data_IF_001100942690
#
_entry.id   IF_001100942690
#
_cell.length_a   1.000
_cell.length_b   1.000
_cell.length_c   1.000
_cell.angle_alpha   90.00
_cell.angle_beta   90.00
_cell.angle_gamma   90.00
#
_symmetry.space_group_name_H-M   'P 1'
#
loop_
_entity.id
_entity.type
_entity.pdbx_description
1 polymer ?
#
# COMPACT_ATOMS: atom_id res chain seq x y z
N UNK A 1 -23.35 -18.48 3.44
CA UNK A 1 -23.60 -17.29 4.14
C UNK A 1 -23.08 -16.84 5.12
N UNK A 2 -21.64 -16.21 4.96
CA UNK A 2 -21.35 -15.33 5.89
C UNK A 2 -22.24 -14.59 6.90
N UNK A 3 -23.27 -14.34 6.65
CA UNK A 3 -24.43 -13.37 7.14
C UNK A 3 -24.97 -13.12 9.10
N UNK A 4 -23.82 -14.55 9.58
CA UNK A 4 -24.50 -14.40 11.02
C UNK A 4 -23.23 -14.46 11.48
N UNK A 5 -22.54 -13.47 11.92
CA UNK A 5 -21.17 -13.35 12.63
C UNK A 5 -21.82 -12.54 13.81
N UNK A 6 -21.59 -13.70 15.16
CA UNK A 6 -21.61 -12.67 16.44
C UNK A 6 -21.16 -11.03 16.60
N UNK A 7 -21.92 -10.57 16.98
CA UNK A 7 -21.32 -9.01 17.35
C UNK A 7 -19.67 -9.35 18.28
N UNK A 8 -18.69 -8.84 17.28
CA UNK A 8 -17.01 -8.79 18.08
C UNK A 8 -16.52 -10.34 17.81
N UNK A 9 -17.22 -10.89 16.85
CA UNK A 9 -16.48 -12.40 16.63
C UNK A 9 -15.50 -12.01 15.51
N UNK A 10 -15.59 -10.63 14.97
CA UNK A 10 -13.88 -10.28 14.27
C UNK A 10 -13.19 -9.70 15.14
N UNK A 11 -13.47 -9.03 16.15
CA UNK A 11 -12.51 -8.55 17.45
C UNK A 11 -11.72 -9.86 17.70
N UNK A 12 -12.63 -10.57 18.20
CA UNK A 12 -11.97 -11.83 19.20
C UNK A 12 -10.69 -12.64 18.83
N UNK A 13 -11.42 -13.18 16.85
CA UNK A 13 -10.81 -13.78 16.00
C UNK A 13 -9.22 -12.56 15.96
N UNK A 14 -9.66 -11.51 15.52
CA UNK A 14 -8.07 -10.73 15.56
C UNK A 14 -7.16 -10.75 16.79
N UNK A 15 -8.01 -10.48 17.86
CA UNK A 15 -7.25 -10.37 19.10
C UNK A 15 -6.32 -11.49 19.50
N UNK A 16 -7.33 -12.97 18.96
CA UNK A 16 -6.47 -14.27 19.75
C UNK A 16 -5.28 -14.26 18.54
N UNK A 17 -5.54 -14.20 17.58
CA UNK A 17 -4.11 -14.07 16.48
C UNK A 17 -2.96 -12.99 17.03
N UNK A 18 -3.27 -12.27 17.15
CA UNK A 18 -2.56 -10.94 17.87
C UNK A 18 -2.24 -11.52 19.20
N UNK A 19 -2.42 -12.37 20.24
CA UNK A 19 -2.24 -12.63 21.42
C UNK A 19 -0.94 -14.15 21.37
N UNK A 20 -1.48 -14.90 20.52
CA UNK A 20 -0.27 -16.04 20.14
C UNK A 20 0.45 -15.84 19.32
N UNK A 21 0.85 -14.59 18.16
CA UNK A 21 1.98 -14.53 17.82
C UNK A 21 1.89 -14.69 16.13
N UNK A 22 1.04 -15.60 15.77
CA UNK A 22 0.69 -15.86 14.63
C UNK A 22 0.35 -15.10 13.62
N UNK A 23 1.41 -14.61 12.95
CA UNK A 23 1.44 -13.40 11.73
C UNK A 23 0.79 -13.92 10.82
N UNK A 24 1.93 -15.23 10.20
CA UNK A 24 1.16 -16.37 9.05
C UNK A 24 -0.82 -16.57 8.79
N UNK A 25 -1.15 -16.59 10.07
CA UNK A 25 -2.30 -16.72 9.82
C UNK A 25 -3.09 -15.51 9.87
N UNK A 26 -2.51 -14.46 11.07
CA UNK A 26 -3.53 -12.98 10.40
C UNK A 26 -3.40 -12.59 8.97
N UNK A 27 -2.77 -12.61 8.27
CA UNK A 27 -2.31 -12.36 7.04
C UNK A 27 -3.23 -12.88 5.84
N UNK A 28 -2.92 -14.42 6.17
CA UNK A 28 -4.24 -15.41 5.81
C UNK A 28 -5.43 -14.78 5.15
N UNK A 29 -6.05 -14.56 7.20
CA UNK A 29 -7.23 -14.31 6.84
C UNK A 29 -7.89 -12.88 6.39
N UNK A 30 -6.64 -11.93 6.58
CA UNK A 30 -6.62 -10.47 6.16
C UNK A 30 -6.51 -11.05 4.36
N UNK A 31 -5.96 -11.85 3.88
CA UNK A 31 -5.98 -11.44 2.09
C UNK A 31 -7.14 -12.10 1.48
N UNK A 32 -7.91 -13.21 2.68
CA UNK A 32 -8.97 -13.71 1.85
C UNK A 32 -10.10 -13.35 2.83
N UNK A 33 -10.06 -12.15 3.46
CA UNK A 33 -11.62 -11.77 4.26
C UNK A 33 -12.77 -12.53 3.10
N UNK A 34 -13.46 -12.37 2.32
CA UNK A 34 -14.24 -12.81 1.82
C UNK A 34 -14.61 -14.43 1.97
N UNK A 35 -13.64 -15.13 1.68
CA UNK A 35 -13.97 -16.41 2.26
C UNK A 35 -13.87 -17.11 3.27
N UNK A 36 -12.89 -16.36 4.41
CA UNK A 36 -13.39 -16.60 5.72
C UNK A 36 -13.97 -15.96 6.36
N UNK A 37 -15.06 -14.81 5.64
CA UNK A 37 -15.81 -13.77 6.00
C UNK A 37 -15.73 -12.95 7.69
N UNK A 38 -14.05 -12.66 7.39
CA UNK A 38 -13.92 -12.21 8.79
C UNK A 38 -12.99 -10.77 8.14
N UNK A 39 -13.93 -9.55 8.37
CA UNK A 39 -13.20 -8.06 8.44
C UNK A 39 -12.86 -7.57 9.28
N UNK A 40 -11.66 -6.74 8.96
CA UNK A 40 -11.36 -6.19 10.58
C UNK A 40 -11.96 -4.81 10.64
N UNK A 41 -12.61 -4.42 11.77
CA UNK A 41 -13.74 -3.12 11.66
C UNK A 41 -12.33 -2.51 12.47
N UNK A 42 -13.15 -0.80 12.56
CA UNK A 42 -11.99 0.18 13.05
C UNK A 42 -11.04 0.23 14.36
N UNK A 43 -11.46 -0.77 15.05
CA UNK A 43 -11.47 -0.98 16.05
C UNK A 43 -10.35 -2.22 16.57
N UNK A 44 -10.27 -2.74 15.56
CA UNK A 44 -9.65 -4.24 15.39
C UNK A 44 -8.21 -4.13 14.18
N UNK A 45 -8.37 -3.02 13.16
CA UNK A 45 -7.53 -2.33 12.51
C UNK A 45 -6.70 -1.87 13.43
N UNK A 46 -6.98 -1.09 14.66
CA UNK A 46 -6.16 0.05 15.08
C UNK A 46 -5.28 -0.94 16.09
N UNK A 47 -5.71 -2.19 16.68
CA UNK A 47 -5.27 -3.22 17.52
C UNK A 47 -4.34 -4.05 16.21
N UNK A 48 -4.24 -4.49 15.51
CA UNK A 48 -3.49 -4.86 14.58
C UNK A 48 -2.41 -4.24 14.06
N UNK A 49 -2.64 -2.78 13.85
CA UNK A 49 -1.75 -1.68 13.33
C UNK A 49 -0.58 -1.57 14.68
N UNK A 50 -1.36 -0.99 15.61
CA UNK A 50 -0.25 -0.90 16.71
C UNK A 50 0.24 -2.22 17.56
N UNK A 51 -0.03 -3.53 17.46
CA UNK A 51 0.66 -4.34 17.68
C UNK A 51 1.77 -4.67 16.22
N UNK A 52 1.59 -4.41 15.18
CA UNK A 52 2.62 -4.23 14.04
C UNK A 52 3.57 -3.61 14.01
N UNK A 53 3.18 -2.14 14.25
CA UNK A 53 4.21 -0.90 14.79
C UNK A 53 5.14 -1.27 15.98
N UNK A 54 4.40 -2.12 17.44
CA UNK A 54 5.51 -2.23 18.05
C UNK A 54 6.66 -3.34 18.30
N UNK A 55 6.08 -4.46 17.05
CA UNK A 55 7.25 -5.40 16.58
C UNK A 55 7.99 -4.94 15.42
N UNK A 56 7.89 -3.42 15.07
CA UNK A 56 8.69 -2.84 14.17
C UNK A 56 8.34 -3.71 12.63
N UNK A 57 7.00 -4.41 12.39
CA UNK A 57 6.93 -5.04 11.42
C UNK A 57 6.28 -4.03 9.99
N UNK A 58 7.09 -3.39 9.56
CA UNK A 58 6.51 -1.96 8.97
C UNK A 58 5.86 -2.25 7.72
N UNK A 59 6.31 -3.33 7.06
CA UNK A 59 5.64 -4.03 6.07
C UNK A 59 4.31 -4.73 5.88
N UNK A 60 4.24 -5.18 6.94
CA UNK A 60 3.00 -5.97 7.50
C UNK A 60 1.69 -4.55 7.89
N UNK A 61 2.57 -4.09 8.77
CA UNK A 61 1.48 -2.02 8.72
C UNK A 61 1.06 -1.78 7.99
N UNK A 62 1.81 -1.17 7.14
CA UNK A 62 1.59 -0.81 5.88
C UNK A 62 0.36 -1.93 4.96
N UNK A 63 0.82 -2.89 4.55
CA UNK A 63 -0.68 -4.28 4.13
C UNK A 63 -1.64 -3.58 4.57
N UNK A 64 -1.79 -3.61 6.04
CA UNK A 64 -2.85 -3.40 7.16
C UNK A 64 -3.25 -2.13 6.66
N UNK A 65 -2.80 -1.13 6.37
CA UNK A 65 -3.02 0.01 6.30
C UNK A 65 -3.61 -0.01 4.91
N UNK A 66 -3.00 -0.52 3.59
CA UNK A 66 -3.72 -0.92 2.69
C UNK A 66 -5.09 -1.51 2.26
N UNK A 67 -5.64 -2.27 3.27
CA UNK A 67 -6.80 -3.22 3.79
C UNK A 67 -7.40 -2.62 3.84
N UNK A 68 -7.34 -1.63 4.97
CA UNK A 68 -8.05 -0.67 5.78
C UNK A 68 -8.85 0.76 4.68
N UNK A 69 -8.01 0.81 3.46
CA UNK A 69 -7.99 1.73 2.72
C UNK A 69 -9.27 1.42 1.39
N UNK A 70 -8.67 -0.19 1.26
CA UNK A 70 -9.74 -0.99 0.02
C UNK A 70 -11.02 -1.30 0.59
N UNK A 71 -10.93 -1.37 2.16
CA UNK A 71 -12.46 -1.28 2.60
C UNK A 71 -13.38 0.15 2.98
N UNK A 72 -12.48 1.07 2.45
CA UNK A 72 -12.83 2.82 2.51
C UNK A 72 -12.93 3.07 3.98
N UNK A 73 -12.55 3.05 4.62
CA UNK A 73 -12.75 2.60 6.23
C UNK A 73 -12.28 4.26 6.79
N UNK A 74 -12.88 5.20 6.56
CA UNK A 74 -12.10 6.74 6.61
C UNK A 74 -12.51 7.28 7.72
N UNK A 75 -13.84 6.95 8.31
CA UNK A 75 -14.31 7.84 9.87
C UNK A 75 -13.66 8.12 10.30
N UNK A 76 -12.77 7.51 11.22
CA UNK A 76 -11.69 7.11 12.23
C UNK A 76 -11.02 8.31 12.05
N UNK A 77 -10.38 9.13 12.84
CA UNK A 77 -9.18 10.25 12.64
C UNK A 77 -8.13 8.87 12.60
N UNK A 78 -8.28 8.85 14.17
CA UNK A 78 -7.18 8.37 14.62
C UNK A 78 -6.37 7.11 13.91
N UNK A 79 -7.66 6.49 12.69
CA UNK A 79 -6.94 4.98 12.30
C UNK A 79 -6.42 5.53 11.12
N UNK A 80 -6.86 6.73 10.81
CA UNK A 80 -6.41 7.36 8.89
C UNK A 80 -4.55 8.16 9.50
N UNK A 81 -4.78 8.25 10.52
CA UNK A 81 -3.14 8.75 11.27
C UNK A 81 -2.27 7.46 11.51
N UNK A 82 -3.47 6.76 12.16
CA UNK A 82 -2.14 5.66 12.23
C UNK A 82 -1.41 4.53 10.70
N UNK A 83 -3.10 4.66 9.93
CA UNK A 83 -2.37 4.07 8.36
C UNK A 83 -1.43 4.91 7.85
N UNK A 84 -1.51 6.28 7.70
CA UNK A 84 -0.45 7.32 7.05
C UNK A 84 0.78 7.36 7.68
N UNK A 85 1.03 6.91 9.48
CA UNK A 85 1.86 6.71 9.74
C UNK A 85 2.81 5.22 9.17
N UNK A 86 2.30 4.30 9.52
CA UNK A 86 2.32 2.81 8.89
C UNK A 86 3.06 3.24 7.66
N UNK A 87 2.48 3.84 6.64
CA UNK A 87 2.51 4.08 5.52
C UNK A 87 4.14 5.01 5.27
N UNK A 88 3.98 6.33 5.95
CA UNK A 88 5.52 6.63 6.33
C UNK A 88 6.75 5.84 6.63
N UNK A 89 6.61 4.96 8.19
CA UNK A 89 7.23 4.12 8.50
C UNK A 89 8.04 2.95 7.47
N UNK A 90 7.38 2.34 6.26
CA UNK A 90 7.52 1.12 5.28
C UNK A 90 8.18 2.35 4.47
N UNK A 91 7.85 3.61 4.03
CA UNK A 91 8.68 4.26 3.08
C UNK A 91 10.27 4.41 3.43
N UNK A 92 10.43 4.96 4.81
CA UNK A 92 11.78 5.20 5.74
C UNK A 92 12.53 3.92 5.59
N UNK A 93 11.90 2.42 5.09
CA UNK A 93 12.51 1.21 5.06
C UNK A 93 13.87 1.54 3.96
N UNK A 94 14.72 0.85 4.24
CA UNK A 94 16.22 -0.05 2.54
C UNK A 94 15.12 -0.74 1.84
N UNK A 95 15.05 -0.25 0.72
CA UNK A 95 14.29 -0.27 -0.88
C UNK A 95 14.30 -1.95 -0.90
N UNK A 96 15.55 -2.63 -0.35
CA UNK A 96 15.26 -4.23 -0.05
C UNK A 96 14.24 -4.76 0.94
N UNK A 97 13.79 -4.44 1.64
CA UNK A 97 12.46 -4.70 2.76
C UNK A 97 11.60 -3.69 2.22
N UNK A 98 11.36 -2.95 1.47
CA UNK A 98 9.79 -2.34 1.42
C UNK A 98 8.89 -3.12 0.25
N UNK A 99 9.06 -4.71 0.45
CA UNK A 99 8.40 -5.90 -0.27
C UNK A 99 7.33 -6.11 0.47
N UNK A 100 6.03 -6.62 -0.10
CA UNK A 100 5.58 -7.68 0.57
C UNK A 100 5.36 -9.13 0.53
N UNK A 101 6.24 -9.66 1.88
CA UNK A 101 6.80 -11.17 0.98
C UNK A 101 5.03 -11.59 1.22
N UNK A 102 5.69 -13.25 0.64
CA UNK A 102 4.57 -14.07 0.73
C UNK A 102 3.48 -14.00 1.76
N UNK A 103 4.42 -14.21 2.75
CA UNK A 103 2.99 -14.16 4.32
C UNK A 103 2.45 -12.68 4.09
N UNK A 104 2.79 -11.86 4.11
CA UNK A 104 2.11 -10.55 4.00
C UNK A 104 1.19 -10.59 2.85
N UNK A 105 1.59 -10.89 1.57
CA UNK A 105 0.51 -11.13 0.45
C UNK A 105 1.09 -12.07 -0.32
N UNK A 106 0.01 -12.83 -0.08
CA UNK A 106 -0.15 -14.05 -1.04
C UNK A 106 -0.70 -13.60 -2.85
N UNK A 107 -0.04 -13.95 -3.81
CA UNK A 107 0.09 -13.96 -4.86
C UNK A 107 -0.98 -15.03 -5.41
N UNK A 108 -1.73 -15.04 -6.21
CA UNK A 108 -2.89 -16.16 -6.30
C UNK A 108 -1.13 -16.86 -7.02
N UNK A 109 -1.36 -17.94 -6.71
CA UNK A 109 -0.68 -19.48 -7.57
C UNK A 109 -1.47 -19.48 -8.80
N UNK A 110 -0.88 -19.51 -10.39
CA UNK A 110 -1.41 -20.27 -10.98
C UNK A 110 -1.32 -21.69 -10.94
N UNK A 111 -1.94 -22.66 -10.57
CA UNK A 111 -2.24 -24.15 -10.60
C UNK A 111 -2.26 -24.37 -11.80
N UNK A 112 -0.56 -24.40 -12.21
CA UNK A 112 -0.70 -25.50 -14.05
C UNK A 112 -0.74 -26.68 -14.29
N UNK A 113 -1.92 -27.12 -12.89
CA UNK A 113 -2.16 -28.56 -12.91
C UNK A 113 -3.82 -28.76 -13.00
N UNK A 114 -4.39 -27.95 -13.78
CA UNK A 114 -5.72 -27.54 -13.84
C UNK A 114 -6.01 -28.59 -15.56
N UNK A 115 -6.37 -28.93 -15.65
CA UNK A 115 -6.37 -30.09 -16.90
C UNK A 115 -7.80 -29.23 -17.31
N UNK A 116 -7.72 -28.22 -19.03
CA UNK A 116 -8.70 -27.57 -19.38
C UNK A 116 -9.98 -28.37 -19.69
N UNK A 117 -9.95 -29.68 -19.49
CA UNK A 117 -11.38 -30.22 -19.62
C UNK A 117 -12.40 -30.12 -18.53
N UNK A 118 -11.28 -30.06 -17.56
CA UNK A 118 -12.14 -30.45 -16.21
C UNK A 118 -12.84 -28.79 -15.59
N UNK A 119 -12.12 -27.84 -16.41
CA UNK A 119 -12.42 -26.26 -15.93
C UNK A 119 -13.84 -26.30 -16.94
N UNK A 120 -15.22 -26.20 -15.50
CA UNK A 120 -16.70 -25.82 -15.67
C UNK A 120 -16.40 -24.10 -15.25
N UNK A 121 -16.04 -23.55 -16.40
CA UNK A 121 -16.12 -21.92 -16.56
C UNK A 121 -18.12 -21.60 -16.09
N UNK A 122 -18.17 -21.32 -15.37
CA UNK A 122 -19.28 -20.40 -14.74
C UNK A 122 -18.79 -19.07 -14.69
N UNK A 123 -19.36 -18.42 -16.13
CA UNK A 123 -19.22 -17.33 -16.53
C UNK A 123 -19.91 -15.90 -15.19
N UNK A 124 -19.24 -15.45 -14.58
CA UNK A 124 -19.64 -14.64 -13.70
C UNK A 124 -19.76 -13.30 -14.51
N UNK A 125 -20.74 -12.33 -14.44
CA UNK A 125 -20.71 -11.07 -15.15
C UNK A 125 -19.64 -10.01 -14.76
N UNK A 126 -18.39 -10.41 -13.74
CA UNK A 126 -17.81 -9.37 -13.36
C UNK A 126 -17.11 -9.60 -14.72
N UNK A 127 -16.39 -8.15 -14.86
CA UNK A 127 -15.81 -7.69 -15.99
C UNK A 127 -14.40 -7.71 -15.76
N UNK A 128 -14.01 -9.13 -16.51
CA UNK A 128 -12.24 -9.01 -16.34
C UNK A 128 -12.21 -7.82 -17.36
N UNK A 129 -10.90 -6.89 -16.17
CA UNK A 129 -10.60 -5.33 -16.27
C UNK A 129 -8.70 -6.19 -17.71
N UNK A 130 -9.22 -5.82 -18.45
CA UNK A 130 -8.12 -5.93 -19.98
C UNK A 130 -6.87 -4.71 -19.56
N UNK A 131 -7.40 -3.85 -18.77
CA UNK A 131 -6.58 -2.95 -19.05
C UNK A 131 -6.48 -2.48 -17.27
N UNK A 132 -5.28 -1.82 -17.37
CA UNK A 132 -5.11 -1.06 -15.76
C UNK A 132 -5.46 0.49 -15.44
N UNK A 133 -7.21 -0.02 -15.39
CA UNK A 133 -7.64 1.38 -14.83
C UNK A 133 -7.71 2.42 -13.00
N UNK A 134 -6.65 1.24 -12.57
CA UNK A 134 -6.08 2.06 -11.35
C UNK A 134 -7.08 1.55 -10.21
N UNK A 135 -7.91 0.08 -10.58
CA UNK A 135 -8.81 0.41 -9.39
C UNK A 135 -8.45 -0.76 -8.45
N UNK A 136 -8.69 -1.23 -7.14
CA UNK A 136 -7.96 -1.68 -6.22
C UNK A 136 -7.52 -3.32 -6.00
N UNK A 137 -7.71 -3.84 -7.37
CA UNK A 137 -7.12 -5.19 -7.61
C UNK A 137 -6.07 -4.71 -7.89
N UNK A 138 -4.74 -3.89 -7.34
CA UNK A 138 -3.64 -4.01 -7.40
C UNK A 138 -2.41 -4.92 -6.60
N UNK A 139 -2.04 -6.04 -7.43
CA UNK A 139 -1.25 -6.77 -6.56
C UNK A 139 0.87 -6.41 -6.38
N UNK A 140 1.16 -5.54 -7.34
CA UNK A 140 2.32 -4.64 -6.45
C UNK A 140 2.41 -3.84 -5.58
N UNK A 141 3.05 -4.28 -4.88
CA UNK A 141 3.47 -3.36 -3.46
C UNK A 141 3.48 -1.75 -3.55
N UNK A 142 4.19 -1.52 -4.74
CA UNK A 142 4.38 0.14 -4.95
C UNK A 142 3.05 0.71 -5.02
N UNK A 143 3.02 0.02 -6.08
CA UNK A 143 1.44 0.73 -6.84
C UNK A 143 -0.07 0.69 -5.26
N UNK A 144 0.57 -0.83 -4.69
CA UNK A 144 -0.89 -0.43 -3.36
C UNK A 144 -0.54 0.57 -2.53
N UNK A 145 0.83 0.93 -1.93
CA UNK A 145 1.32 1.63 -1.11
C UNK A 145 1.32 2.81 -1.72
N UNK A 146 1.15 3.42 -2.79
CA UNK A 146 0.83 4.35 -3.20
C UNK A 146 -0.11 5.45 -3.59
N UNK A 147 -1.27 4.16 -3.95
CA UNK A 147 -3.00 4.45 -4.23
C UNK A 147 -3.41 4.60 -2.45
N UNK A 148 -2.98 3.57 -1.97
CA UNK A 148 -3.33 4.22 0.11
C UNK A 148 -2.81 5.29 0.43
N UNK A 149 -1.55 6.15 0.38
CA UNK A 149 -1.44 6.87 0.62
C UNK A 149 -1.88 8.37 0.23
N UNK A 150 -2.35 7.84 -1.20
CA UNK A 150 -3.33 9.11 -2.01
C UNK A 150 -4.71 9.42 -1.14
N UNK A 151 -5.42 8.19 -1.35
CA UNK A 151 -6.61 7.94 -0.81
C UNK A 151 -6.58 8.52 0.77
N UNK A 152 -5.84 7.66 2.08
CA UNK A 152 -5.65 8.78 3.18
C UNK A 152 -5.13 9.95 3.54
N UNK A 153 -4.12 10.19 2.13
CA UNK A 153 -3.85 11.70 2.61
C UNK A 153 -5.04 12.80 2.10
N UNK A 154 -5.64 12.72 0.91
CA UNK A 154 -7.14 13.27 0.19
C UNK A 154 -8.03 13.13 1.79
N UNK A 155 -8.29 12.35 2.19
CA UNK A 155 -9.62 12.09 3.19
C UNK A 155 -8.97 13.03 4.78
N UNK A 156 -7.52 12.88 4.92
CA UNK A 156 -6.95 13.57 6.25
C UNK A 156 -7.12 14.99 5.72
N UNK A 157 -6.35 15.44 4.52
CA UNK A 157 -6.52 17.23 4.15
C UNK A 157 -8.03 17.48 3.44
N UNK A 158 -9.18 16.56 3.41
CA UNK A 158 -10.37 17.04 3.25
C UNK A 158 -11.04 17.02 4.68
N UNK A 159 -10.67 16.49 5.51
CA UNK A 159 -11.32 16.75 6.99
C UNK A 159 -10.57 17.83 8.01
N UNK A 160 -9.16 18.06 7.22
CA UNK A 160 -8.19 19.11 8.27
C UNK A 160 -7.89 20.18 7.34
N UNK A 161 -8.52 21.26 8.54
CA UNK A 161 -8.32 22.90 8.07
C UNK A 161 -7.24 23.47 8.06
N UNK A 162 -6.04 22.84 9.05
CA UNK A 162 -4.93 23.38 8.89
C UNK A 162 -4.05 22.45 8.56
N UNK A 163 -3.44 21.49 7.23
CA UNK A 163 -2.79 21.09 7.25
C UNK A 163 -1.59 22.29 6.03
N UNK A 164 -0.66 21.65 6.38
CA UNK A 164 0.77 22.19 6.12
C UNK A 164 0.48 22.22 5.16
N UNK A 165 0.59 23.42 4.19
CA UNK A 165 0.75 23.02 2.32
C UNK A 165 2.34 21.92 2.01
N UNK A 166 3.13 22.64 3.18
CA UNK A 166 4.62 22.03 2.39
C UNK A 166 4.97 20.54 3.03
N UNK A 167 4.18 20.22 4.23
CA UNK A 167 4.05 18.54 4.07
C UNK A 167 3.15 17.98 3.46
N UNK A 168 1.97 18.65 2.75
CA UNK A 168 1.20 18.04 1.52
C UNK A 168 1.78 18.00 0.24
N UNK A 169 3.06 18.76 -0.17
CA UNK A 169 3.68 18.52 -1.30
C UNK A 169 4.54 17.51 -0.90
N UNK A 170 5.08 17.82 0.42
CA UNK A 170 6.06 16.09 0.54
C UNK A 170 5.42 14.85 0.15
N UNK A 171 4.10 14.78 0.46
CA UNK A 171 3.08 13.49 0.92
C UNK A 171 2.59 13.14 -1.04
N UNK A 172 2.51 14.45 -1.75
CA UNK A 172 1.85 14.13 -3.09
C UNK A 172 3.30 13.63 -3.75
N UNK A 173 4.77 14.27 -3.86
CA UNK A 173 5.72 13.61 -4.11
C UNK A 173 6.08 12.10 -3.77
N UNK A 174 5.43 11.73 -2.70
CA UNK A 174 6.25 10.34 -2.43
C UNK A 174 4.71 9.27 -2.94
N UNK A 175 3.64 9.80 -3.08
CA UNK A 175 2.58 9.32 -3.91
C UNK A 175 2.84 9.28 -5.72
N UNK A 176 3.39 10.44 -6.09
CA UNK A 176 3.79 9.97 -7.28
C UNK A 176 5.36 9.39 -7.80
N UNK A 177 5.84 9.15 -6.58
CA UNK A 177 7.01 8.01 -7.07
C UNK A 177 6.79 6.99 -6.48
N UNK A 178 5.64 6.69 -5.44
CA UNK A 178 5.20 4.89 -5.40
C UNK A 178 4.45 4.80 -6.58
N UNK A 179 3.59 5.58 -7.20
CA UNK A 179 2.44 5.29 -8.67
C UNK A 179 3.39 5.32 -9.46
N UNK A 180 4.22 5.33 -10.06
CA UNK A 180 5.74 5.95 -10.87
C UNK A 180 5.17 6.72 -11.88
N UNK A 181 4.73 7.89 -11.15
CA UNK A 181 4.02 8.89 -12.27
C UNK A 181 5.04 9.99 -12.43
N UNK A 182 6.00 9.40 -13.70
CA UNK A 182 7.45 10.75 -13.51
C UNK A 182 7.20 12.17 -14.39
N UNK A 183 6.43 12.05 -14.92
CA UNK A 183 5.67 13.45 -15.20
C UNK A 183 5.22 14.43 -14.27
N UNK A 184 4.25 13.75 -13.42
CA UNK A 184 3.47 14.68 -12.04
C UNK A 184 4.34 14.97 -11.21
N UNK A 185 4.95 14.10 -10.99
CA UNK A 185 6.36 14.44 -9.96
C UNK A 185 7.01 15.28 -10.17
N UNK A 186 7.90 15.61 -11.45
CA UNK A 186 8.64 16.76 -11.83
C UNK A 186 8.46 18.13 -12.07
N UNK A 187 6.34 18.51 -11.92
CA UNK A 187 5.58 19.25 -11.85
C UNK A 187 5.00 20.01 -10.42
N UNK A 188 5.39 18.63 -9.40
CA UNK A 188 5.53 19.00 -8.38
C UNK A 188 6.49 19.64 -7.39
N UNK A 189 7.75 18.92 -8.25
CA UNK A 189 8.88 19.07 -7.60
C UNK A 189 9.58 20.39 -7.78
N UNK A 190 9.06 20.94 -8.89
CA UNK A 190 9.42 22.52 -9.35
C UNK A 190 8.77 23.46 -8.69
N UNK A 191 7.62 22.49 -8.31
CA UNK A 191 6.39 23.81 -7.21
C UNK A 191 6.93 23.84 -5.89
N UNK A 192 7.46 23.19 -5.48
CA UNK A 192 7.75 22.84 -4.17
C UNK A 192 9.06 23.81 -3.57
N UNK A 193 9.19 24.36 -2.55
CA UNK A 193 9.89 25.27 -1.75
C UNK A 193 10.74 24.39 -1.22
N UNK A 194 10.00 23.92 -0.03
CA UNK A 194 10.74 23.00 1.52
C UNK A 194 10.71 21.20 1.20
N UNK A 195 11.32 20.91 0.77
CA UNK A 195 11.73 19.45 0.76
C UNK A 195 12.09 18.63 1.97
N UNK A 196 11.73 17.59 2.63
CA UNK A 196 11.98 17.26 3.77
C UNK A 196 13.52 16.42 3.08
N UNK A 197 14.57 16.05 3.86
CA UNK A 197 15.50 15.32 3.80
C UNK A 197 15.44 13.87 3.40
N UNK A 198 14.38 13.40 4.44
CA UNK A 198 14.07 12.25 4.07
C UNK A 198 13.55 12.09 3.00
N UNK A 199 12.98 12.28 2.02
CA UNK A 199 11.96 12.08 1.05
C UNK A 199 13.04 12.28 -0.27
N UNK A 200 14.02 13.67 -0.07
CA UNK A 200 15.09 14.05 -1.11
C UNK A 200 15.74 12.15 -0.90
N UNK A 201 16.30 11.65 0.13
CA UNK A 201 16.96 10.38 0.22
C UNK A 201 16.69 9.24 -0.16
N UNK A 202 15.08 9.56 0.20
CA UNK A 202 14.29 8.26 -0.77
C UNK A 202 14.18 8.53 -2.49
N UNK A 203 13.73 9.59 -2.90
CA UNK A 203 13.68 9.96 -4.27
C UNK A 203 15.14 9.74 -4.68
N UNK A 204 16.37 9.72 -4.22
CA UNK A 204 17.64 9.48 -4.70
C UNK A 204 17.84 8.26 -4.77
N UNK A 205 17.61 7.45 -3.67
CA UNK A 205 17.87 5.91 -3.48
C UNK A 205 17.14 5.18 -4.78
N UNK A 206 15.49 5.38 -4.59
CA UNK A 206 14.52 4.84 -6.04
C UNK A 206 15.14 5.29 -7.33
N UNK A 207 15.37 6.59 -7.52
CA UNK A 207 15.78 6.77 -8.70
C UNK A 207 16.60 6.01 -9.12
N UNK A 208 18.09 5.93 -8.26
CA UNK A 208 19.22 5.00 -8.62
C UNK A 208 18.72 3.58 -9.04
N UNK A 209 18.13 3.02 -8.43
CA UNK A 209 17.71 1.79 -8.37
C UNK A 209 16.74 1.15 -9.92
N UNK A 210 16.21 2.27 -10.20
CA UNK A 210 15.26 2.58 -11.74
C UNK A 210 16.14 2.90 -12.70
N UNK A 211 17.48 3.48 -12.14
CA UNK A 211 18.74 3.20 -13.44
C UNK A 211 19.00 2.08 -13.21
N UNK A 212 19.59 1.20 -12.17
CA UNK A 212 20.13 -0.40 -12.07
C UNK A 212 19.58 -1.30 -12.94
N UNK A 213 17.86 -1.07 -12.96
CA UNK A 213 17.14 -1.80 -13.44
C UNK A 213 17.16 -1.56 -14.88
N UNK A 214 17.59 -0.45 -15.50
CA UNK A 214 17.41 0.07 -17.39
C UNK A 214 18.53 -0.99 -17.67
N UNK A 215 18.50 -1.07 -19.07
CA UNK A 215 19.41 -1.86 -19.91
C UNK A 215 20.60 -0.95 -20.16
N UNK A 216 21.61 -1.03 -19.87
CA UNK A 216 22.54 -0.49 -20.35
C UNK A 216 23.00 0.55 -21.58
N UNK A 217 22.33 0.44 -22.83
CA UNK A 217 21.80 1.36 -23.58
C UNK A 217 21.14 2.08 -23.30
N UNK A 218 20.30 2.39 -22.59
CA UNK A 218 19.24 3.00 -22.07
C UNK A 218 19.67 3.71 -20.70
N UNK A 219 20.93 3.70 -20.20
CA UNK A 219 20.97 4.72 -18.98
C UNK A 219 22.13 5.91 -18.91
N UNK A 220 22.03 6.23 -20.28
CA UNK A 220 22.88 7.55 -20.74
C UNK A 220 22.09 8.03 -21.17
N UNK A 221 20.91 7.96 -22.13
CA UNK A 221 19.74 8.79 -22.63
C UNK A 221 18.80 8.91 -21.85
N UNK A 222 18.29 8.55 -20.61
CA UNK A 222 17.26 8.53 -19.62
C UNK A 222 17.13 10.42 -19.39
N UNK A 223 16.65 11.57 -19.82
CA UNK A 223 16.29 12.24 -19.80
C UNK A 223 15.84 12.91 -18.24
N UNK A 224 14.69 12.00 -17.88
CA UNK A 224 14.13 11.84 -17.04
C UNK A 224 15.13 11.62 -15.63
N UNK A 225 15.75 11.25 -15.76
CA UNK A 225 17.21 11.26 -14.71
C UNK A 225 18.16 12.20 -14.56
N UNK A 226 18.60 12.74 -15.75
CA UNK A 226 19.30 13.90 -15.44
C UNK A 226 18.55 15.31 -15.53
N UNK A 227 17.60 15.20 -15.90
CA UNK A 227 16.26 16.34 -15.57
C UNK A 227 15.84 15.83 -13.14
N UNK A 228 15.70 14.96 -13.29
CA UNK A 228 15.17 14.47 -11.28
C UNK A 228 16.88 15.30 -10.97
N UNK A 229 18.02 14.57 -11.49
CA UNK A 229 19.12 15.28 -10.87
C UNK A 229 19.30 16.40 -10.43
N UNK A 230 19.20 17.20 -11.80
CA UNK A 230 19.14 18.57 -11.58
C UNK A 230 18.13 19.61 -10.81
N UNK A 231 16.81 18.84 -10.08
CA UNK A 231 15.74 19.11 -9.26
C UNK A 231 16.13 18.86 -7.99
N UNK A 232 16.79 18.11 -7.62
CA UNK A 232 17.37 17.39 -6.16
C UNK A 232 18.82 18.23 -6.12
#
# INVERSE_FOLDING_TARGET
NAADLLPSTEYAIFRLLLKHGTKNELFKVLNDSINYGVFPNYHASALILDYLLKEKDYPGAAKVASVVVQQEMFDNSLLNHLCLYSLFKFAELPIEQQIFDDVIQKRPQVDEDVNEDDIKTMKFPYLKNYYFDGHFDLIETDALVGKSLEWLFREIKAKSTNLDEDFGKNVEILVNLYNGKMDELEKVLGKTKKISKSVVELLKSRVGQLVEKLPAEGREENEDFKRLNGLL
#
